data_IF_894262438562
#
_entry.id   IF_894262438562
#
_cell.length_a   1.000
_cell.length_b   1.000
_cell.length_c   1.000
_cell.angle_alpha   90.00
_cell.angle_beta   90.00
_cell.angle_gamma   90.00
#
_symmetry.space_group_name_H-M   'P 1'
#
loop_
_entity.id
_entity.type
_entity.pdbx_description
1 polymer ?
#
# COMPACT_ATOMS: atom_id res chain seq x y z
N UNK A 1 -12.09 19.69 15.86
CA UNK A 1 -10.93 18.59 15.24
C UNK A 1 -9.87 19.48 15.81
N UNK A 2 -8.81 18.39 15.54
CA UNK A 2 -7.94 18.11 16.49
C UNK A 2 -6.32 19.28 15.59
N UNK A 3 -5.78 19.40 16.56
CA UNK A 3 -4.22 19.78 16.10
C UNK A 3 -3.92 18.87 14.62
N UNK A 4 -3.47 17.68 15.43
CA UNK A 4 -3.05 16.74 14.24
C UNK A 4 -3.91 16.55 12.83
N UNK A 5 -5.25 16.61 12.89
CA UNK A 5 -6.29 16.51 12.08
C UNK A 5 -5.78 17.68 10.74
N UNK A 6 -5.77 18.62 11.17
CA UNK A 6 -5.10 19.91 10.64
C UNK A 6 -3.36 20.04 9.82
N UNK A 7 -2.69 19.11 10.77
CA UNK A 7 -1.02 18.92 9.95
C UNK A 7 -1.25 17.70 9.37
N UNK A 8 -2.10 16.05 9.31
CA UNK A 8 -2.34 15.58 8.40
C UNK A 8 -3.41 15.88 7.47
N UNK A 9 -3.89 16.89 7.48
CA UNK A 9 -4.56 17.25 5.98
C UNK A 9 -3.94 18.74 5.40
N UNK A 10 -3.04 19.20 6.09
CA UNK A 10 -2.11 19.88 5.17
C UNK A 10 -0.87 19.05 4.51
N UNK A 11 -0.58 18.11 5.52
CA UNK A 11 0.62 17.30 4.30
C UNK A 11 -0.19 16.84 3.34
N UNK A 12 -1.45 15.92 3.11
CA UNK A 12 -2.04 15.17 1.90
C UNK A 12 -2.39 16.65 0.65
N UNK A 13 -3.33 17.84 1.61
CA UNK A 13 -3.35 19.08 0.70
C UNK A 13 -2.10 19.53 0.09
N UNK A 14 -0.92 19.36 0.48
CA UNK A 14 0.07 19.47 -0.18
C UNK A 14 0.21 18.87 -1.20
N UNK A 15 1.05 17.49 -1.38
CA UNK A 15 0.24 16.12 -2.30
C UNK A 15 -0.53 16.95 -3.41
N UNK A 16 -1.51 17.48 -2.73
CA UNK A 16 -2.73 17.25 -3.93
C UNK A 16 -2.50 18.63 -4.89
N UNK A 17 -1.57 20.04 -4.16
CA UNK A 17 -1.26 20.74 -4.65
C UNK A 17 -0.32 20.68 -5.66
N UNK A 18 0.63 19.80 -5.34
CA UNK A 18 2.17 19.47 -5.73
C UNK A 18 1.46 19.03 -7.49
N UNK A 19 0.47 18.09 -7.66
CA UNK A 19 -0.74 17.51 -8.84
C UNK A 19 -1.28 18.26 -9.75
N UNK A 20 -2.13 19.14 -8.49
CA UNK A 20 -3.07 20.27 -9.38
C UNK A 20 -1.86 21.85 -10.16
N UNK A 21 -1.11 21.76 -9.24
CA UNK A 21 -0.30 23.10 -10.46
C UNK A 21 0.95 22.52 -11.18
N UNK A 22 0.54 22.92 -12.49
CA UNK A 22 1.57 22.36 -13.61
C UNK A 22 2.45 22.23 -13.51
N UNK A 23 3.33 23.28 -12.95
CA UNK A 23 4.85 23.57 -13.06
C UNK A 23 5.28 22.72 -12.20
N UNK A 24 4.58 22.68 -10.89
CA UNK A 24 5.42 21.35 -9.46
C UNK A 24 4.64 20.03 -9.74
N UNK A 25 4.10 19.73 -10.82
CA UNK A 25 3.65 18.82 -11.46
C UNK A 25 4.48 18.09 -12.08
N UNK A 26 5.13 18.72 -13.10
CA UNK A 26 6.35 18.56 -14.30
C UNK A 26 7.35 18.38 -13.49
N UNK A 27 8.08 19.43 -12.35
CA UNK A 27 9.35 19.21 -11.82
C UNK A 27 9.21 17.42 -11.22
N UNK A 28 8.02 17.51 -10.39
CA UNK A 28 7.88 16.33 -9.45
C UNK A 28 7.54 14.98 -9.90
N UNK A 29 6.83 14.96 -11.73
CA UNK A 29 7.11 13.73 -12.34
C UNK A 29 8.19 13.99 -12.97
N UNK A 30 9.44 14.90 -13.47
CA UNK A 30 10.67 14.77 -14.16
C UNK A 30 11.60 14.45 -12.85
N UNK A 31 11.68 14.88 -11.78
CA UNK A 31 12.57 14.23 -10.31
C UNK A 31 12.01 12.45 -10.58
N UNK A 32 10.96 12.13 -10.47
CA UNK A 32 10.35 10.69 -9.74
C UNK A 32 10.84 10.35 -11.19
N UNK A 33 10.77 10.60 -12.50
CA UNK A 33 11.00 9.61 -13.65
C UNK A 33 12.75 9.46 -13.80
N UNK A 34 13.55 10.81 -13.64
CA UNK A 34 14.91 10.23 -13.26
C UNK A 34 15.35 9.74 -11.93
N UNK A 35 14.63 9.63 -11.03
CA UNK A 35 14.97 8.66 -10.05
C UNK A 35 13.80 7.80 -9.53
N UNK A 36 13.55 6.84 -10.18
CA UNK A 36 11.92 6.42 -9.65
C UNK A 36 12.34 5.25 -8.53
N UNK A 37 13.44 4.55 -7.94
CA UNK A 37 13.54 4.18 -6.61
C UNK A 37 13.29 5.29 -5.36
N UNK A 38 13.76 6.42 -6.02
CA UNK A 38 13.80 7.01 -4.49
C UNK A 38 12.83 7.91 -4.49
N UNK A 39 11.77 7.72 -5.80
CA UNK A 39 10.22 8.73 -5.75
C UNK A 39 9.31 7.63 -5.49
N UNK A 40 9.78 5.70 -5.57
CA UNK A 40 8.73 5.32 -4.96
C UNK A 40 9.12 5.46 -3.66
N UNK A 41 10.26 5.17 -2.87
CA UNK A 41 10.71 5.49 -1.48
C UNK A 41 9.78 6.52 -0.63
N UNK A 42 10.10 7.50 -1.39
CA UNK A 42 9.38 8.99 -0.79
C UNK A 42 7.88 8.68 -0.75
N UNK A 43 7.64 8.60 -2.13
CA UNK A 43 5.80 8.57 -1.93
C UNK A 43 5.33 7.52 -0.86
N UNK A 44 5.85 6.15 -1.12
CA UNK A 44 5.31 5.18 0.26
C UNK A 44 5.79 5.39 1.68
N UNK A 45 6.70 5.87 1.75
CA UNK A 45 7.14 6.23 3.14
C UNK A 45 6.52 7.25 3.39
N UNK A 46 5.79 8.21 2.97
CA UNK A 46 5.17 9.18 3.13
C UNK A 46 3.67 9.02 3.25
N UNK A 47 3.11 8.49 2.44
CA UNK A 47 2.14 8.39 1.91
C UNK A 47 1.11 7.20 2.64
N UNK A 48 1.73 6.00 2.94
CA UNK A 48 1.13 4.42 3.73
C UNK A 48 1.90 5.04 5.48
N UNK A 49 2.55 5.78 5.57
CA UNK A 49 3.03 6.43 6.79
C UNK A 49 1.62 6.87 7.53
N UNK A 50 1.31 7.87 6.34
CA UNK A 50 -0.11 8.94 6.66
C UNK A 50 -1.20 8.39 6.81
N UNK A 51 -1.30 7.19 5.56
CA UNK A 51 -2.72 5.89 6.33
C UNK A 51 -2.51 4.89 7.61
N UNK A 52 -1.56 4.76 7.81
CA UNK A 52 -1.67 3.92 9.27
C UNK A 52 -1.84 5.55 10.40
N UNK A 53 -1.29 6.49 10.45
CA UNK A 53 -1.37 7.20 11.59
C UNK A 53 -2.90 7.68 11.56
N UNK A 54 -3.81 7.53 10.27
CA UNK A 54 -4.93 8.30 10.22
C UNK A 54 -5.81 7.10 10.72
N UNK A 55 -5.60 5.62 10.83
CA UNK A 55 -6.18 4.26 11.05
C UNK A 55 -6.17 4.15 12.52
N UNK A 56 -5.14 4.49 13.08
CA UNK A 56 -4.83 4.96 14.65
C UNK A 56 -5.70 6.24 15.30
N UNK A 57 -5.82 6.60 14.09
CA UNK A 57 -6.62 8.02 14.26
C UNK A 57 -8.17 7.75 14.67
N UNK A 58 -8.68 7.19 13.38
CA UNK A 58 -9.92 6.39 13.38
C UNK A 58 -10.31 5.39 14.55
N UNK A 59 -9.33 4.47 15.01
CA UNK A 59 -9.93 3.47 15.73
C UNK A 59 -9.30 4.31 17.42
N UNK A 60 -8.41 4.57 17.79
CA UNK A 60 -8.74 5.58 18.89
C UNK A 60 -9.08 6.99 19.56
N UNK A 61 -9.50 7.46 18.56
CA UNK A 61 -9.97 8.83 18.55
C UNK A 61 -8.62 10.12 18.77
N UNK A 62 -7.78 9.67 18.73
CA UNK A 62 -6.71 10.56 19.21
C UNK A 62 -5.33 10.25 18.21
N UNK A 63 -5.04 11.33 18.29
CA UNK A 63 -3.34 11.00 17.44
C UNK A 63 -2.37 10.79 18.19
N UNK A 64 -1.79 9.51 17.39
CA UNK A 64 -0.82 8.58 18.71
C UNK A 64 0.32 8.29 17.67
N UNK A 65 1.42 9.16 18.04
CA UNK A 65 2.30 8.01 17.18
C UNK A 65 3.16 7.13 17.52
N UNK A 66 2.96 6.13 16.91
CA UNK A 66 3.79 4.98 17.43
C UNK A 66 5.03 4.93 17.56
N UNK A 67 5.94 3.84 18.32
CA UNK A 67 7.18 3.99 18.97
C UNK A 67 7.45 3.46 17.39
N UNK A 68 8.57 3.49 16.84
CA UNK A 68 9.57 2.66 15.49
C UNK A 68 8.41 3.40 14.21
N UNK A 69 7.64 4.49 13.93
CA UNK A 69 6.83 5.10 13.04
C UNK A 69 7.90 5.35 11.86
N UNK A 70 9.22 6.03 12.44
CA UNK A 70 10.83 5.82 11.15
C UNK A 70 10.82 4.82 10.95
N UNK A 71 11.29 4.21 11.23
CA UNK A 71 11.33 1.88 11.08
C UNK A 71 10.30 2.06 9.83
N UNK A 72 9.05 2.51 10.15
CA UNK A 72 7.61 1.76 9.55
C UNK A 72 7.61 2.69 8.29
N UNK A 73 8.04 3.94 8.23
CA UNK A 73 8.21 4.87 7.55
C UNK A 73 9.01 4.38 6.50
N UNK A 74 10.45 3.39 6.42
CA UNK A 74 11.68 3.28 5.77
C UNK A 74 11.13 1.45 4.98
N UNK A 75 10.26 0.94 5.98
CA UNK A 75 9.60 -0.26 5.51
C UNK A 75 8.84 -0.16 3.90
N UNK A 76 7.53 1.25 4.48
CA UNK A 76 6.85 1.51 3.21
C UNK A 76 8.04 1.89 2.24
N UNK A 77 8.68 2.87 2.62
CA UNK A 77 9.75 3.29 1.01
C UNK A 77 10.11 2.26 0.60
N UNK A 78 10.57 1.05 1.26
CA UNK A 78 11.49 -0.10 0.56
C UNK A 78 10.19 -0.66 -0.35
N UNK A 79 9.05 -0.78 0.17
CA UNK A 79 7.64 -1.67 -0.25
C UNK A 79 7.52 -0.56 -1.79
N UNK A 80 7.40 0.93 -1.63
CA UNK A 80 7.40 2.17 -2.78
C UNK A 80 8.38 1.46 -3.80
N UNK A 81 9.88 1.16 -3.74
CA UNK A 81 10.87 0.74 -4.37
C UNK A 81 10.44 -0.25 -5.00
N UNK A 82 10.19 -1.00 -4.19
CA UNK A 82 9.97 -3.17 -5.38
C UNK A 82 8.71 -2.28 -6.16
N UNK A 83 7.35 -1.54 -5.88
CA UNK A 83 6.62 -1.20 -6.43
C UNK A 83 6.21 -0.71 -7.51
N UNK A 84 7.29 -0.09 -7.70
CA UNK A 84 8.05 0.91 -8.45
C UNK A 84 8.26 0.09 -10.14
N UNK A 85 8.89 -1.06 -9.39
CA UNK A 85 9.50 -2.12 -10.10
C UNK A 85 8.58 -2.58 -11.62
N UNK A 86 7.73 -2.97 -9.65
CA UNK A 86 6.68 -4.06 -10.41
C UNK A 86 5.48 -3.88 -11.12
N UNK A 87 5.26 -2.22 -11.28
CA UNK A 87 4.53 -1.95 -12.35
C UNK A 87 5.06 -1.57 -13.65
N UNK A 88 6.47 -1.80 -14.06
CA UNK A 88 7.11 -1.64 -15.13
C UNK A 88 7.02 -3.12 -15.69
N UNK A 89 7.61 -4.55 -14.73
CA UNK A 89 7.02 -6.00 -14.75
C UNK A 89 6.17 -6.42 -15.01
N UNK A 90 5.11 -6.02 -14.61
CA UNK A 90 4.03 -6.40 -15.11
C UNK A 90 3.39 -5.81 -16.42
N UNK A 91 3.45 -4.52 -16.27
CA UNK A 91 2.95 -3.84 -17.44
C UNK A 91 3.33 -4.46 -18.77
N UNK A 92 4.64 -4.36 -18.95
CA UNK A 92 5.20 -4.72 -20.26
C UNK A 92 5.28 -6.58 -20.06
N UNK A 93 5.25 -7.36 -19.31
CA UNK A 93 5.09 -8.37 -19.54
C UNK A 93 3.71 -9.06 -20.01
N UNK A 94 2.51 -8.28 -19.25
CA UNK A 94 1.03 -8.21 -19.96
C UNK A 94 1.41 -8.35 -21.48
N UNK A 95 1.83 -7.19 -21.93
CA UNK A 95 1.66 -6.41 -23.21
C UNK A 95 2.51 -7.49 -24.32
N UNK A 96 3.32 -8.14 -23.86
CA UNK A 96 4.72 -9.05 -24.48
C UNK A 96 3.44 -10.77 -24.56
N UNK A 97 2.68 -10.81 -23.30
CA UNK A 97 2.02 -12.02 -23.71
C UNK A 97 0.78 -12.17 -24.33
N UNK A 98 0.10 -10.83 -24.35
CA UNK A 98 -0.72 -10.34 -25.44
C UNK A 98 -0.46 -10.52 -26.62
N UNK A 99 0.75 -9.42 -26.97
CA UNK A 99 1.62 -9.81 -28.31
C UNK A 99 1.89 -11.17 -29.41
N UNK A 100 1.93 -12.69 -28.35
CA UNK A 100 2.48 -13.54 -28.37
C UNK A 100 1.00 -14.18 -28.68
N UNK A 101 0.28 -13.53 -28.47
CA UNK A 101 -1.66 -14.59 -28.02
C UNK A 101 -1.33 -15.63 -27.10
N UNK A 102 -0.40 -15.32 -26.26
CA UNK A 102 -0.39 -16.08 -24.74
C UNK A 102 -1.89 -15.86 -23.72
N UNK A 103 -1.85 -14.01 -24.09
CA UNK A 103 -3.17 -13.60 -23.48
C UNK A 103 -4.26 -13.26 -24.81
N UNK A 104 -5.25 -13.35 -24.12
CA UNK A 104 -6.10 -12.57 -25.35
C UNK A 104 -5.92 -11.09 -25.21
N UNK A 105 -7.04 -10.50 -25.89
CA UNK A 105 -7.37 -9.41 -26.65
C UNK A 105 -6.16 -8.22 -26.85
N UNK A 106 -5.01 -8.92 -27.88
CA UNK A 106 -4.20 -7.87 -28.82
C UNK A 106 -4.63 -6.50 -28.71
N UNK A 107 -3.56 -5.57 -27.64
CA UNK A 107 -4.00 -4.58 -28.35
C UNK A 107 -4.43 -3.76 -27.52
N UNK A 108 -5.64 -4.37 -26.83
CA UNK A 108 -6.70 -3.70 -25.81
C UNK A 108 -6.36 -3.47 -24.40
N UNK A 109 -5.94 -2.00 -24.64
CA UNK A 109 -5.36 -1.22 -23.42
C UNK A 109 -6.31 -1.82 -21.85
N UNK A 110 -7.65 -2.09 -22.04
CA UNK A 110 -8.50 -2.47 -20.56
C UNK A 110 -8.51 -3.84 -20.38
N UNK A 111 -8.01 -5.02 -21.32
CA UNK A 111 -7.50 -6.04 -21.10
C UNK A 111 -6.40 -5.97 -20.47
N UNK A 112 -5.03 -5.18 -21.27
CA UNK A 112 -3.86 -5.10 -20.82
C UNK A 112 -3.82 -4.23 -19.24
N UNK A 113 -4.54 -3.61 -18.98
CA UNK A 113 -4.72 -3.41 -17.24
C UNK A 113 -5.19 -4.28 -16.29
N UNK A 114 -6.43 -4.88 -17.01
CA UNK A 114 -6.97 -5.85 -15.99
C UNK A 114 -6.22 -7.02 -16.00
N UNK A 115 -5.19 -8.01 -16.84
CA UNK A 115 -4.40 -8.87 -16.72
C UNK A 115 -3.23 -8.13 -15.80
N UNK A 116 -2.55 -7.26 -16.23
CA UNK A 116 -1.64 -6.54 -15.36
C UNK A 116 -1.56 -6.27 -13.78
N UNK A 117 -3.18 -5.82 -13.31
CA UNK A 117 -3.69 -5.79 -11.83
C UNK A 117 -3.93 -7.16 -11.50
N UNK A 118 -4.83 -8.42 -12.46
CA UNK A 118 -4.52 -9.50 -11.76
C UNK A 118 -3.59 -10.72 -11.61
N UNK A 119 -2.81 -10.47 -12.28
CA UNK A 119 -1.13 -11.28 -12.32
C UNK A 119 -0.58 -10.89 -11.15
N UNK A 120 -0.71 -9.09 -11.20
CA UNK A 120 0.14 -8.64 -9.89
C UNK A 120 -0.47 -8.75 -8.66
N UNK A 121 -1.90 -8.80 -8.77
CA UNK A 121 -2.42 -9.44 -7.23
C UNK A 121 -2.54 -10.99 -6.85
N UNK A 122 -2.42 -11.60 -7.52
CA UNK A 122 -2.47 -12.87 -7.57
C UNK A 122 -1.44 -13.00 -6.78
N UNK A 123 0.21 -12.76 -7.45
CA UNK A 123 1.41 -13.39 -7.45
C UNK A 123 2.13 -12.46 -6.70
N UNK A 124 2.05 -10.93 -6.81
CA UNK A 124 3.17 -10.00 -6.10
C UNK A 124 2.18 -9.56 -4.99
N UNK A 125 1.04 -9.59 -4.57
CA UNK A 125 0.03 -8.83 -3.81
C UNK A 125 0.32 -9.82 -2.41
N UNK A 126 0.01 -11.32 -2.70
CA UNK A 126 0.55 -12.38 -1.74
C UNK A 126 1.70 -12.16 -0.84
N UNK A 127 2.82 -11.58 -1.52
CA UNK A 127 4.25 -11.47 -1.19
C UNK A 127 4.28 -10.17 0.07
N UNK A 128 4.14 -9.41 -1.32
CA UNK A 128 4.11 -7.48 -0.78
C UNK A 128 3.36 -7.80 0.83
N UNK A 129 1.93 -8.21 1.05
CA UNK A 129 1.80 -8.09 2.39
C UNK A 129 1.76 -9.37 3.25
N UNK A 130 3.04 -10.26 2.87
CA UNK A 130 3.82 -10.81 3.90
C UNK A 130 5.33 -10.26 4.48
N UNK A 131 5.79 -9.41 3.17
CA UNK A 131 7.03 -8.60 3.80
C UNK A 131 6.31 -7.36 4.44
N UNK A 132 5.68 -6.89 4.31
CA UNK A 132 4.51 -5.77 5.08
C UNK A 132 4.34 -6.21 6.62
N UNK A 133 3.91 -7.38 6.95
CA UNK A 133 4.18 -8.13 8.41
C UNK A 133 5.18 -8.15 9.09
N UNK A 134 5.98 -8.65 8.41
CA UNK A 134 7.83 -9.06 8.46
C UNK A 134 8.22 -7.79 8.81
N UNK A 135 7.54 -6.35 7.93
CA UNK A 135 8.40 -4.95 8.32
C UNK A 135 7.79 -4.65 9.52
N UNK A 136 6.34 -5.01 10.23
CA UNK A 136 5.60 -4.67 11.32
C UNK A 136 6.45 -5.09 12.42
N UNK A 137 6.78 -6.54 12.35
CA UNK A 137 7.18 -7.80 13.31
C UNK A 137 8.30 -6.94 13.56
N UNK A 138 9.41 -6.56 12.66
CA UNK A 138 10.37 -6.03 12.78
C UNK A 138 10.73 -4.54 13.75
N UNK A 139 9.53 -3.85 13.56
CA UNK A 139 9.38 -2.42 14.02
C UNK A 139 8.95 -2.65 15.75
N UNK A 140 8.18 -3.76 15.88
CA UNK A 140 7.32 -4.24 17.33
C UNK A 140 8.93 -5.16 17.76
N UNK A 141 9.00 -5.80 17.33
CA UNK A 141 10.49 -6.47 18.14
C UNK A 141 11.18 -5.40 18.72
N UNK A 142 11.94 -4.19 18.07
CA UNK A 142 12.62 -3.10 18.05
C UNK A 142 12.27 -2.24 19.03
N UNK A 143 11.30 -1.91 19.06
CA UNK A 143 10.30 -0.89 19.64
C UNK A 143 9.53 -0.79 20.65
N UNK A 144 8.46 -2.23 21.04
CA UNK A 144 7.42 -2.78 21.91
C UNK A 144 7.46 -3.73 23.22
N UNK A 145 9.02 -3.82 23.51
CA UNK A 145 9.55 -4.61 24.53
C UNK A 145 9.97 -6.21 24.04
N UNK A 146 10.06 -6.67 23.04
CA UNK A 146 10.32 -8.10 22.93
C UNK A 146 11.60 -8.93 23.21
N UNK A 147 13.03 -7.73 23.33
CA UNK A 147 14.41 -7.51 23.59
C UNK A 147 15.17 -9.09 22.81
N UNK A 148 14.22 -9.92 22.30
CA UNK A 148 14.98 -11.58 21.60
C UNK A 148 15.26 -11.40 20.22
N UNK A 149 16.20 -11.94 19.96
CA UNK A 149 17.08 -12.46 18.42
C UNK A 149 16.28 -12.47 17.94
N UNK A 150 15.76 -12.12 16.60
CA UNK A 150 15.48 -11.59 15.62
C UNK A 150 15.44 -13.28 14.75
N UNK A 151 14.50 -14.56 14.84
CA UNK A 151 15.14 -15.42 14.32
C UNK A 151 13.97 -15.83 13.01
N UNK A 152 14.17 -16.45 12.18
CA UNK A 152 13.50 -16.66 10.88
C UNK A 152 11.79 -17.43 11.58
N UNK A 153 12.25 -18.50 12.42
CA UNK A 153 10.77 -19.15 13.10
C UNK A 153 10.24 -18.31 14.12
N UNK A 154 10.45 -16.66 14.61
CA UNK A 154 9.85 -16.08 15.33
C UNK A 154 8.80 -15.38 14.29
N UNK A 155 9.34 -14.96 12.98
CA UNK A 155 8.85 -14.27 11.96
C UNK A 155 7.36 -15.52 11.30
N UNK A 156 8.25 -16.58 10.93
CA UNK A 156 7.46 -17.73 10.47
C UNK A 156 6.35 -18.14 11.08
N UNK A 157 6.17 -18.28 12.32
CA UNK A 157 5.28 -18.38 13.82
C UNK A 157 4.30 -17.10 14.21
N UNK A 158 5.02 -16.09 13.39
CA UNK A 158 4.29 -15.00 13.98
C UNK A 158 3.08 -14.39 13.17
N UNK A 159 2.68 -15.02 11.86
CA UNK A 159 1.90 -15.05 11.34
C UNK A 159 0.67 -15.97 11.16
N UNK A 160 -0.68 -15.45 10.84
CA UNK A 160 -1.81 -16.21 11.21
C UNK A 160 -2.09 -16.21 9.49
N UNK A 161 -1.29 -17.55 9.14
CA UNK A 161 -1.37 -18.09 7.98
C UNK A 161 -3.31 -17.92 7.35
N UNK A 162 -4.41 -18.56 8.47
CA UNK A 162 -5.61 -18.50 7.77
C UNK A 162 -5.94 -17.51 7.37
N UNK A 163 -5.49 -16.21 8.36
CA UNK A 163 -6.29 -15.44 7.85
C UNK A 163 -5.74 -14.22 7.03
N UNK A 164 -4.17 -14.53 6.31
CA UNK A 164 -3.59 -14.35 5.73
C UNK A 164 -4.16 -15.07 3.99
N UNK A 165 -4.30 -16.25 4.32
CA UNK A 165 -4.51 -16.83 2.70
C UNK A 165 -6.49 -17.14 2.56
N UNK A 166 -6.85 -16.77 3.39
CA UNK A 166 -8.38 -17.05 3.89
C UNK A 166 -9.09 -15.26 3.36
N UNK A 167 -8.75 -14.49 3.90
CA UNK A 167 -9.30 -12.97 4.15
C UNK A 167 -8.32 -11.96 3.11
N UNK A 168 -6.82 -12.37 3.09
CA UNK A 168 -6.12 -11.25 2.21
C UNK A 168 -5.94 -11.39 1.19
N UNK A 169 -5.63 -12.99 0.32
CA UNK A 169 -5.40 -13.29 -0.66
C UNK A 169 -6.51 -13.48 -1.50
N UNK A 170 -7.35 -14.60 -0.81
CA UNK A 170 -9.01 -15.07 -1.53
C UNK A 170 -10.11 -13.39 -1.72
N UNK A 171 -10.03 -12.65 -0.78
CA UNK A 171 -10.94 -11.61 -1.09
C UNK A 171 -10.25 -10.20 -1.01
N UNK A 172 -9.28 -9.78 -0.45
CA UNK A 172 -8.71 -8.58 -0.32
C UNK A 172 -8.19 -8.17 -2.10
N UNK A 173 -7.58 -9.48 -2.43
CA UNK A 173 -6.44 -9.29 -3.58
C UNK A 173 -7.49 -9.49 -4.17
N UNK A 174 -8.26 -10.27 -4.10
CA UNK A 174 -9.62 -10.42 -5.90
C UNK A 174 -10.08 -9.65 -6.00
N UNK A 175 -11.13 -8.93 -4.94
CA UNK A 175 -12.36 -8.32 -5.01
C UNK A 175 -12.04 -7.29 -4.62
N UNK A 176 -11.31 -6.46 -4.41
CA UNK A 176 -10.77 -5.07 -3.99
C UNK A 176 -10.06 -4.78 -4.59
N UNK A 177 -8.65 -5.10 -4.83
CA UNK A 177 -7.11 -4.86 -5.39
C UNK A 177 -7.45 -4.90 -6.87
N UNK A 178 -8.00 -5.60 -7.67
CA UNK A 178 -7.96 -6.05 -8.49
C UNK A 178 -8.46 -5.30 -9.45
N UNK A 179 -9.96 -4.59 -8.92
CA UNK A 179 -10.30 -3.50 -9.34
C UNK A 179 -9.88 -2.26 -9.40
N UNK A 180 -9.17 -2.08 -7.73
CA UNK A 180 -8.63 -0.80 -7.91
C UNK A 180 -7.13 -0.42 -8.62
N UNK A 181 -6.17 -1.88 -8.32
CA UNK A 181 -5.41 -1.99 -9.66
C UNK A 181 -5.58 -1.76 -10.84
N UNK A 182 -6.57 -2.19 -11.06
CA UNK A 182 -7.01 -2.03 -12.90
C UNK A 182 -7.30 -0.63 -13.36
N UNK A 183 -7.66 0.23 -12.38
CA UNK A 183 -7.90 1.78 -12.41
C UNK A 183 -6.59 2.07 -12.51
N UNK A 184 -5.62 1.50 -12.01
CA UNK A 184 -4.04 2.21 -11.74
C UNK A 184 -3.78 2.26 -13.16
N UNK A 185 -3.57 0.74 -13.90
CA UNK A 185 -3.08 0.71 -14.44
C UNK A 185 -3.27 1.21 -15.89
N UNK A 186 -4.32 1.58 -15.88
CA UNK A 186 -4.92 2.56 -16.97
C UNK A 186 -4.45 3.99 -16.83
N UNK A 187 -4.11 4.40 -15.92
CA UNK A 187 -3.50 5.78 -15.74
C UNK A 187 -1.41 5.53 -16.35
N UNK A 188 -1.66 7.33 -17.13
CA UNK A 188 -0.54 6.97 -17.73
C UNK A 188 0.94 6.57 -16.64
N UNK A 189 2.02 6.35 -16.89
CA UNK A 189 2.65 5.33 -16.19
C UNK A 189 3.38 6.03 -14.92
N UNK A 190 3.59 7.73 -15.35
CA UNK A 190 4.36 8.35 -14.23
C UNK A 190 3.52 8.60 -13.24
N UNK A 191 2.13 8.45 -13.38
CA UNK A 191 1.42 8.37 -12.03
C UNK A 191 0.50 7.30 -11.11
N UNK A 192 0.93 6.09 -11.80
CA UNK A 192 0.70 4.68 -11.75
C UNK A 192 1.03 4.44 -9.97
N UNK A 193 2.75 4.78 -9.57
CA UNK A 193 3.32 4.71 -8.33
C UNK A 193 2.68 5.28 -7.17
N UNK A 194 2.08 6.94 -6.96
CA UNK A 194 1.77 7.50 -7.17
C UNK A 194 0.53 7.43 -6.33
N UNK A 195 -0.45 7.15 -7.51
CA UNK A 195 -1.98 6.36 -7.30
C UNK A 195 -1.97 5.39 -6.26
N UNK A 196 -1.18 4.42 -6.86
CA UNK A 196 -0.91 3.10 -5.89
C UNK A 196 -0.77 3.69 -4.25
N UNK A 197 0.24 4.34 -3.82
CA UNK A 197 0.49 5.41 -2.18
C UNK A 197 -0.80 5.95 -1.99
N UNK A 198 -1.47 6.70 -2.76
CA UNK A 198 -2.80 6.97 -2.31
C UNK A 198 -3.56 5.81 -2.03
N UNK A 199 -3.77 4.60 -2.71
CA UNK A 199 -4.45 3.55 -2.27
C UNK A 199 -4.16 2.93 -0.75
N UNK A 200 -2.92 3.54 -0.45
CA UNK A 200 -2.51 2.94 0.98
C UNK A 200 -2.49 3.74 2.00
N UNK A 201 -3.24 4.77 1.80
CA UNK A 201 -3.84 5.42 2.89
C UNK A 201 -5.43 5.37 2.86
N UNK A 202 -6.35 4.86 1.61
CA UNK A 202 -7.45 4.51 1.07
C UNK A 202 -7.39 3.14 2.10
N UNK A 203 -6.59 1.98 1.87
CA UNK A 203 -6.17 1.00 3.14
C UNK A 203 -6.58 1.33 4.78
N UNK A 204 -5.66 2.27 4.90
CA UNK A 204 -5.69 2.73 6.23
C UNK A 204 -6.98 2.90 6.80
N UNK A 205 -7.76 3.42 6.41
CA UNK A 205 -9.23 3.61 6.61
C UNK A 205 -9.95 2.51 6.71
N UNK A 206 -10.44 2.16 5.31
CA UNK A 206 -10.98 0.45 5.50
C UNK A 206 -10.71 -0.60 6.55
N UNK A 207 -9.71 -0.43 7.06
CA UNK A 207 -9.10 -1.51 7.87
C UNK A 207 -9.40 -0.96 9.32
N UNK A 208 -9.55 0.32 9.39
CA UNK A 208 -9.67 1.26 10.93
C UNK A 208 -11.15 1.07 11.22
N UNK A 209 -11.94 1.37 9.76
CA UNK A 209 -13.68 1.74 9.92
C UNK A 209 -13.77 0.04 10.33
N UNK A 210 -13.34 -0.56 9.73
CA UNK A 210 -13.55 -2.56 9.73
C UNK A 210 -13.51 -2.71 11.14
N UNK A 211 -12.16 -2.63 11.79
CA UNK A 211 -11.89 -3.09 12.53
C UNK A 211 -13.00 -2.10 14.36
N UNK A 212 -13.46 -0.92 13.94
CA UNK A 212 -13.97 -0.07 15.01
C UNK A 212 -15.31 -0.75 15.26
N UNK A 213 -16.09 -1.52 13.88
CA UNK A 213 -17.36 -1.87 13.84
C UNK A 213 -17.19 -3.01 14.30
N UNK A 214 -16.20 -4.22 14.22
CA UNK A 214 -16.25 -5.60 14.78
C UNK A 214 -16.00 -5.69 16.24
N UNK A 215 -15.53 -4.30 16.99
CA UNK A 215 -15.13 -4.25 17.93
C UNK A 215 -16.81 -3.34 19.23
N UNK A 216 -17.56 -2.71 18.27
CA UNK A 216 -19.05 -2.45 18.55
C UNK A 216 -20.00 -3.47 18.61
N UNK A 217 -19.74 -4.63 17.77
CA UNK A 217 -20.10 -5.82 18.24
C UNK A 217 -20.33 -6.52 18.99
N UNK A 218 -18.67 -6.55 19.23
CA UNK A 218 -18.27 -7.54 20.47
C UNK A 218 -19.18 -7.19 21.91
N UNK A 219 -18.79 -5.49 21.95
CA UNK A 219 -19.84 -5.00 22.92
C UNK A 219 -20.85 -5.09 23.22
N UNK A 220 -21.90 -5.46 22.03
CA UNK A 220 -22.85 -5.58 21.98
C UNK A 220 -23.31 -6.77 22.42
N UNK A 221 -22.72 -8.07 22.09
CA UNK A 221 -22.74 -9.53 22.31
C UNK A 221 -22.48 -10.07 23.94
N UNK A 222 -21.84 -9.00 24.53
CA UNK A 222 -21.47 -9.34 26.11
C UNK A 222 -22.59 -8.56 26.95
N UNK A 223 -23.10 -7.51 26.22
CA UNK A 223 -24.70 -6.96 27.59
C UNK A 223 -25.87 -7.71 27.12
#
# INVERSE_FOLDING_TARGET
>A
MKKGDFLWGSLLLLWIVILIIPTSREAFIAFTSTNPYIGGFIKFGILATMGDLLGVRILKDKWIIPKGIILKAIVWGVIGMVITLMFTVFTTGVAAAQSQGILPFKDSKLARAFFGSAIMNVTFGPMIYIYEKFGDMLVNIKYENDGGKLTVKKFVDGIDWYTIVGFSWLKIQTLVWIPCHTIVFLLPEQYRVLAAAFLSVLLGVIIAISRKRNMGVQIEAED
#
